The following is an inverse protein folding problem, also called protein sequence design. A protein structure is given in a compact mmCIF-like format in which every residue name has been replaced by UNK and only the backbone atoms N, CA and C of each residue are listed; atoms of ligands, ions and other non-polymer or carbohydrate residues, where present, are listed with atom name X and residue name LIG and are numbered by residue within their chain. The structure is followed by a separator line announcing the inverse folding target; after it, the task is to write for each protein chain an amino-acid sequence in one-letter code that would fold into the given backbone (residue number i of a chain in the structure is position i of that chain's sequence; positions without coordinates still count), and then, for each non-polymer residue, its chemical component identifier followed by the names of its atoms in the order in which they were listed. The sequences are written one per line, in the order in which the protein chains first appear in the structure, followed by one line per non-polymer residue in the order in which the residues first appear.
data_IF_832711334970
#
_entry.id   IF_832711334970
#
_cell.length_a   1.000
_cell.length_b   1.000
_cell.length_c   1.000
_cell.angle_alpha   90.00
_cell.angle_beta   90.00
_cell.angle_gamma   90.00
#
_symmetry.space_group_name_H-M   'P 1'
#
loop_
_entity.id
_entity.type
_entity.pdbx_description
1 polymer ?
#
# COMPACT_ATOMS: atom_id res chain seq x y z
N UNK A 1 -5.96 -9.51 10.08
CA UNK A 1 -7.15 -10.15 8.71
C UNK A 1 -7.90 -11.63 9.52
N UNK A 2 -7.41 -12.02 10.44
CA UNK A 2 -7.96 -13.22 11.03
C UNK A 2 -9.03 -12.79 11.46
N UNK A 3 -9.38 -12.10 12.57
CA UNK A 3 -10.16 -11.63 13.27
C UNK A 3 -11.58 -11.11 12.29
N UNK A 4 -11.12 -10.21 11.06
CA UNK A 4 -12.00 -9.69 11.04
C UNK A 4 -12.74 -10.76 9.54
N UNK A 5 -11.79 -11.75 9.13
CA UNK A 5 -12.66 -13.02 8.50
C UNK A 5 -13.42 -13.84 9.52
N UNK A 6 -12.98 -13.65 10.67
CA UNK A 6 -13.76 -14.70 11.67
C UNK A 6 -15.45 -14.04 11.95
N UNK A 7 -14.89 -12.06 11.86
CA UNK A 7 -16.65 -11.04 11.91
C UNK A 7 -17.10 -11.60 10.75
N UNK A 8 -16.96 -11.54 9.31
CA UNK A 8 -17.33 -11.14 7.86
C UNK A 8 -16.53 -11.78 6.95
N UNK A 9 -16.83 -13.30 7.15
CA UNK A 9 -15.88 -13.98 5.71
C UNK A 9 -16.20 -13.56 4.20
N UNK A 10 -16.71 -13.26 4.30
CA UNK A 10 -17.63 -12.70 2.91
C UNK A 10 -17.17 -11.41 2.58
N UNK A 11 -17.15 -10.44 3.08
CA UNK A 11 -16.95 -9.09 2.87
C UNK A 11 -15.58 -8.81 2.37
N UNK A 12 -14.36 -9.61 1.99
CA UNK A 12 -13.23 -9.45 1.45
C UNK A 12 -13.55 -10.37 -0.09
N UNK A 13 -14.49 -11.45 0.12
CA UNK A 13 -14.12 -12.21 -0.79
C UNK A 13 -15.57 -11.60 -2.17
N UNK A 14 -16.50 -10.75 -1.99
CA UNK A 14 -17.64 -10.29 -2.76
C UNK A 14 -17.25 -8.81 -3.26
N UNK A 15 -15.98 -9.02 -3.00
CA UNK A 15 -15.14 -7.58 -2.86
C UNK A 15 -15.97 -6.03 -2.97
N UNK A 16 -16.32 -5.95 -1.88
CA UNK A 16 -17.55 -5.03 -1.66
C UNK A 16 -16.86 -3.62 -1.31
N UNK A 17 -15.57 -4.04 -0.81
CA UNK A 17 -14.98 -2.21 -0.71
C UNK A 17 -13.67 -2.41 -1.55
N UNK A 18 -13.59 -1.92 -2.34
CA UNK A 18 -11.56 -1.62 -2.97
C UNK A 18 -10.91 -1.76 -2.02
N UNK A 19 -10.86 -0.90 -0.64
CA UNK A 19 -10.20 -0.75 0.49
C UNK A 19 -11.02 -1.14 1.66
N UNK A 20 -10.33 -2.89 2.20
CA UNK A 20 -11.04 -2.84 3.33
C UNK A 20 -10.57 -2.63 4.54
N UNK A 21 -9.46 -1.25 4.91
CA UNK A 21 -9.46 -0.51 5.87
C UNK A 21 -9.53 0.48 5.04
N UNK A 22 -10.87 1.00 4.83
CA UNK A 22 -11.21 2.33 4.10
C UNK A 22 -12.55 2.94 4.80
N UNK A 23 -12.54 3.87 5.25
CA UNK A 23 -13.48 4.17 6.21
C UNK A 23 -14.91 4.35 6.38
N UNK A 24 -15.47 3.76 5.25
CA UNK A 24 -16.73 3.00 5.18
C UNK A 24 -16.68 1.73 5.38
N UNK A 25 -15.59 0.95 5.30
CA UNK A 25 -15.49 -0.58 5.40
C UNK A 25 -15.53 -1.10 6.91
N UNK A 26 -14.10 0.52 7.83
CA UNK A 26 -14.02 0.27 9.06
C UNK A 26 -15.50 0.77 9.18
N UNK A 27 -16.13 1.57 8.91
CA UNK A 27 -17.42 1.84 9.92
C UNK A 27 -18.68 0.85 10.01
N UNK A 28 -18.78 0.07 8.85
CA UNK A 28 -19.31 -1.37 8.91
C UNK A 28 -18.44 -2.18 10.11
N UNK A 29 -17.64 -2.38 10.18
CA UNK A 29 -16.94 -3.08 10.79
C UNK A 29 -16.98 -2.88 12.38
N UNK A 30 -16.98 -1.68 12.72
CA UNK A 30 -17.05 -0.95 14.16
C UNK A 30 -18.80 -1.38 14.91
N UNK A 31 -19.48 -0.57 13.59
CA UNK A 31 -20.94 0.02 14.03
C UNK A 31 -21.72 -1.26 13.69
N UNK A 32 -21.91 -2.47 13.48
CA UNK A 32 -22.56 -3.59 12.89
C UNK A 32 -22.08 -4.83 13.98
N UNK A 33 -23.12 -4.90 15.24
CA UNK A 33 -22.37 -6.64 15.50
C UNK A 33 -22.17 -7.68 15.06
N UNK A 34 -23.05 -7.40 14.17
CA UNK A 34 -22.95 -8.71 13.28
C UNK A 34 -23.25 -8.48 11.77
N UNK A 35 -22.76 -9.71 11.00
CA UNK A 35 -23.73 -9.67 9.94
C UNK A 35 -24.82 -9.86 9.73
N UNK A 36 -25.80 -10.80 10.25
CA UNK A 36 -27.20 -10.43 10.39
C UNK A 36 -27.72 -9.44 10.43
N UNK A 37 -26.80 -8.71 11.47
CA UNK A 37 -27.60 -7.21 11.55
C UNK A 37 -27.47 -6.51 10.53
N UNK A 38 -26.76 -6.03 9.91
CA UNK A 38 -26.47 -5.72 8.13
C UNK A 38 -27.87 -6.43 7.01
N UNK A 39 -27.58 -7.93 7.08
CA UNK A 39 -28.98 -8.63 6.18
C UNK A 39 -30.29 -7.87 6.60
N UNK A 40 -30.25 -7.85 7.93
CA UNK A 40 -31.39 -7.24 8.42
C UNK A 40 -32.01 -6.03 8.71
N UNK A 41 -31.11 -4.88 8.01
CA UNK A 41 -31.61 -3.55 7.58
C UNK A 41 -31.99 -3.09 6.61
N UNK A 42 -33.00 -2.42 6.30
CA UNK A 42 -33.11 -1.59 4.97
C UNK A 42 -32.41 -1.61 4.27
N UNK A 43 -32.83 -1.36 2.73
CA UNK A 43 -31.35 -0.84 2.14
C UNK A 43 -31.50 0.57 1.96
N UNK A 44 -32.02 1.16 2.14
CA UNK A 44 -32.50 2.85 1.94
C UNK A 44 -30.94 3.12 2.95
N UNK A 45 -31.22 3.11 4.27
CA UNK A 45 -30.56 2.89 5.60
C UNK A 45 -29.16 2.43 5.47
N UNK A 46 -29.03 1.43 4.85
CA UNK A 46 -27.67 0.86 4.23
C UNK A 46 -26.71 2.18 3.14
N UNK A 47 -27.41 2.59 2.00
CA UNK A 47 -27.57 3.64 1.26
C UNK A 47 -26.75 4.64 2.16
N UNK A 48 -27.61 5.68 2.69
CA UNK A 48 -27.47 6.31 3.69
C UNK A 48 -26.20 6.40 4.74
N UNK A 49 -26.14 5.23 5.36
CA UNK A 49 -24.82 5.23 6.23
C UNK A 49 -23.43 5.15 5.64
N UNK A 50 -23.25 4.50 4.25
CA UNK A 50 -22.15 4.35 3.33
C UNK A 50 -21.78 5.76 2.70
N UNK A 51 -22.86 6.53 2.57
CA UNK A 51 -23.04 7.96 1.91
C UNK A 51 -22.22 8.59 2.81
N UNK A 52 -22.93 8.12 4.41
CA UNK A 52 -22.27 9.38 5.68
C UNK A 52 -20.72 9.01 5.60
N UNK A 53 -20.62 8.04 6.12
CA UNK A 53 -19.07 7.13 6.51
C UNK A 53 -18.20 7.11 5.34
N UNK A 54 -18.66 6.74 4.21
CA UNK A 54 -17.54 6.88 2.77
C UNK A 54 -17.40 8.16 2.19
N UNK A 55 -17.80 9.69 2.95
CA UNK A 55 -17.72 10.94 2.90
C UNK A 55 -18.15 10.95 1.25
N UNK A 56 -19.50 10.48 0.73
CA UNK A 56 -19.92 10.49 -0.53
C UNK A 56 -18.96 10.14 -1.91
N UNK A 57 -17.68 9.28 -1.49
CA UNK A 57 -17.13 8.82 -2.25
C UNK A 57 -17.25 7.51 -3.16
N UNK A 58 -18.54 7.35 -3.07
CA UNK A 58 -19.14 6.02 -4.20
C UNK A 58 -19.80 6.55 -5.00
N UNK A 59 -19.39 5.65 -6.52
CA UNK A 59 -19.61 6.12 -7.80
C UNK A 59 -21.09 5.41 -7.81
N UNK A 60 -21.66 3.97 -7.08
CA UNK A 60 -22.59 3.66 -7.10
C UNK A 60 -23.15 3.01 -5.79
N UNK A 61 -23.33 3.93 -4.55
CA UNK A 61 -23.92 3.41 -2.92
C UNK A 61 -24.99 2.59 -3.25
N UNK A 62 -25.67 2.75 -4.09
CA UNK A 62 -26.82 1.32 -4.19
C UNK A 62 -26.52 0.39 -4.18
N UNK A 63 -25.79 -0.27 -5.38
CA UNK A 63 -25.05 -1.07 -5.68
C UNK A 63 -23.85 -1.75 -4.48
N UNK A 64 -23.04 -0.98 -4.19
CA UNK A 64 -22.14 -1.37 -3.14
C UNK A 64 -23.06 -1.72 -2.16
N UNK A 65 -24.38 -1.35 -1.35
CA UNK A 65 -25.04 -1.53 -0.12
C UNK A 65 -25.94 -3.18 -0.45
N UNK A 66 -26.52 -3.04 -2.00
CA UNK A 66 -26.84 -4.41 -2.26
C UNK A 66 -25.32 -5.31 -1.96
N UNK A 67 -24.57 -5.14 -2.30
CA UNK A 67 -23.40 -6.03 -2.34
C UNK A 67 -22.89 -6.68 -0.92
N UNK A 68 -23.05 -5.52 -0.01
CA UNK A 68 -22.60 -5.29 1.04
C UNK A 68 -23.95 -6.49 1.91
N UNK A 69 -25.07 -6.24 1.70
CA UNK A 69 -26.34 -6.93 2.22
C UNK A 69 -26.05 -8.62 1.35
N UNK A 70 -25.45 -8.89 0.71
CA UNK A 70 -25.45 -9.90 -0.12
C UNK A 70 -24.65 -10.75 0.66
N UNK A 71 -22.88 -9.85 1.11
CA UNK A 71 -22.21 -10.32 1.49
C UNK A 71 -22.88 -10.87 2.88
N UNK A 72 -23.58 -10.01 3.76
CA UNK A 72 -24.13 -10.12 4.99
C UNK A 72 -24.95 -11.48 4.91
N UNK A 73 -25.78 -11.86 3.96
CA UNK A 73 -26.67 -12.87 3.82
C UNK A 73 -25.75 -14.01 3.86
N UNK A 74 -24.41 -14.58 3.04
CA UNK A 74 -24.12 -15.61 2.76
C UNK A 74 -22.73 -15.40 3.64
N UNK A 75 -22.52 -14.92 4.66
CA UNK A 75 -21.66 -14.46 5.54
C UNK A 75 -21.79 -16.14 6.88
N UNK A 76 -20.62 -16.65 7.27
CA UNK A 76 -20.82 -17.68 8.14
C UNK A 76 -21.01 -17.20 9.28
N UNK A 77 -22.06 -17.74 10.24
CA UNK A 77 -22.21 -17.16 11.66
C UNK A 77 -21.86 -18.02 12.64
N UNK A 78 -20.86 -16.65 13.22
CA UNK A 78 -20.26 -16.94 14.27
C UNK A 78 -21.09 -17.58 15.74
N UNK A 79 -20.55 -17.89 16.74
CA UNK A 79 -21.28 -18.46 17.78
C UNK A 79 -21.57 -16.92 18.54
N UNK A 80 -22.68 -16.72 18.96
CA UNK A 80 -22.98 -15.50 19.90
C UNK A 80 -21.85 -14.70 21.02
N UNK A 81 -21.60 -16.35 21.79
CA UNK A 81 -20.87 -15.75 22.78
C UNK A 81 -19.07 -15.56 22.15
N UNK A 82 -18.97 -15.87 21.00
CA UNK A 82 -17.46 -15.55 19.98
C UNK A 82 -17.23 -14.31 19.75
N UNK A 83 -18.33 -13.79 19.23
CA UNK A 83 -18.97 -12.41 18.46
C UNK A 83 -18.07 -11.23 19.15
N UNK A 84 -18.54 -10.87 20.09
CA UNK A 84 -18.43 -9.75 21.49
C UNK A 84 -16.55 -10.07 22.01
N UNK A 85 -15.91 -10.88 21.96
CA UNK A 85 -14.21 -11.34 21.86
C UNK A 85 -13.41 -10.87 20.62
N UNK A 86 -14.67 -11.08 19.51
CA UNK A 86 -13.82 -10.34 18.06
C UNK A 86 -14.15 -9.35 17.58
N UNK A 87 -15.23 -8.77 18.55
CA UNK A 87 -15.43 -7.44 17.81
C UNK A 87 -14.76 -6.38 18.79
N UNK A 88 -14.26 -7.08 20.14
CA UNK A 88 -13.49 -5.84 20.93
C UNK A 88 -11.22 -5.90 20.17
N UNK A 89 -11.20 -7.32 19.75
CA UNK A 89 -10.19 -7.50 19.06
C UNK A 89 -9.49 -6.54 17.93
N UNK A 90 -10.71 -6.90 16.85
CA UNK A 90 -11.07 -5.79 15.86
C UNK A 90 -10.68 -4.26 15.94
N UNK A 91 -11.94 -3.92 16.75
CA UNK A 91 -11.93 -2.61 17.10
C UNK A 91 -10.54 -2.23 17.58
N UNK A 92 -10.40 -2.82 18.94
CA UNK A 92 -8.89 -2.22 18.96
C UNK A 92 -7.64 -2.23 18.04
N UNK A 93 -7.70 -3.44 17.18
CA UNK A 93 -6.97 -3.71 16.08
C UNK A 93 -7.16 -2.21 14.90
N UNK A 94 -8.25 -1.89 14.87
CA UNK A 94 -8.50 -0.67 13.57
C UNK A 94 -7.86 0.60 14.44
N UNK A 95 -8.08 0.75 15.70
CA UNK A 95 -7.75 2.22 16.53
C UNK A 95 -6.21 2.28 16.53
N UNK A 96 -5.42 1.16 16.89
CA UNK A 96 -3.97 0.72 16.22
C UNK A 96 -3.73 1.06 15.03
N UNK A 97 -4.16 0.89 13.72
CA UNK A 97 -4.00 1.46 12.27
C UNK A 97 -4.41 2.45 12.27
N UNK A 98 -5.07 2.89 12.89
CA UNK A 98 -5.57 4.63 12.63
C UNK A 98 -4.50 5.56 13.49
N UNK A 99 -3.86 4.78 14.62
CA UNK A 99 -2.72 5.87 15.02
C UNK A 99 -1.80 5.88 14.70
N UNK A 100 -1.57 4.46 14.29
CA UNK A 100 -0.17 4.36 13.42
C UNK A 100 -0.19 5.40 11.99
N UNK A 101 -1.43 4.77 11.11
CA UNK A 101 -1.80 5.92 9.82
C UNK A 101 -1.33 8.04 10.28
N UNK A 102 -1.94 8.06 11.67
CA UNK A 102 -1.84 9.48 11.74
C UNK A 102 0.04 9.90 12.03
N UNK A 103 0.49 8.88 12.77
CA UNK A 103 1.79 8.86 13.19
C UNK A 103 2.87 8.76 11.71
N UNK A 104 2.55 8.22 10.55
CA UNK A 104 3.00 8.22 9.49
C UNK A 104 2.85 9.36 8.99
N UNK A 105 1.72 9.77 8.49
CA UNK A 105 1.33 11.65 7.96
C UNK A 105 2.42 12.39 9.07
N UNK A 106 1.81 12.17 10.06
CA UNK A 106 3.40 13.15 10.74
C UNK A 106 4.61 13.06 11.12
N UNK A 107 5.41 11.96 10.29
CA UNK A 107 6.87 11.73 9.98
C UNK A 107 6.70 12.57 8.92
N UNK A 108 5.82 11.71 7.84
CA UNK A 108 5.73 12.71 6.45
C UNK A 108 6.49 13.78 6.31
N UNK A 109 5.34 14.74 7.10
CA UNK A 109 5.16 15.95 6.63
C UNK A 109 6.61 16.20 7.93
N UNK A 110 6.82 16.25 8.73
CA UNK A 110 8.13 16.46 9.40
C UNK A 110 9.44 15.93 7.98
N UNK A 111 9.44 15.11 7.54
CA UNK A 111 10.63 14.62 6.92
C UNK A 111 10.67 15.71 5.12
N UNK A 112 9.29 16.07 5.09
CA UNK A 112 9.39 16.78 3.68
C UNK A 112 9.51 18.54 4.23
N UNK A 113 9.33 18.81 5.66
CA UNK A 113 9.97 20.13 5.72
C UNK A 113 11.57 20.20 5.83
N UNK A 114 11.89 18.78 7.01
CA UNK A 114 13.11 18.92 6.91
C UNK A 114 14.09 18.93 5.49
N UNK A 115 13.83 18.45 4.50
CA UNK A 115 14.16 18.07 3.19
C UNK A 115 14.08 19.29 2.48
N UNK A 116 13.61 20.61 2.70
CA UNK A 116 13.77 21.73 1.98
C UNK A 116 14.74 22.13 2.44
N UNK A 117 15.81 21.75 3.84
CA UNK A 117 17.25 22.30 3.95
C UNK A 117 18.14 21.64 2.85
N UNK A 118 18.10 20.76 2.24
CA UNK A 118 18.93 20.02 1.38
C UNK A 118 18.55 20.65 -0.47
N UNK A 119 19.15 21.15 -0.53
CA UNK A 119 19.48 21.33 -2.26
C UNK A 119 19.60 19.84 -3.23
N UNK A 120 18.46 19.71 -3.54
CA UNK A 120 18.37 18.68 -4.21
C UNK A 120 17.77 18.85 -5.76
N UNK A 121 17.97 18.15 -6.97
CA UNK A 121 16.94 18.09 -8.20
C UNK A 121 16.10 16.65 -8.33
N UNK A 122 16.16 16.05 -7.61
CA UNK A 122 15.18 14.89 -6.91
C UNK A 122 14.12 15.10 -7.01
N UNK A 123 13.25 16.46 -6.43
CA UNK A 123 11.84 16.83 -6.60
C UNK A 123 11.43 17.06 -8.30
N UNK A 124 12.41 17.35 -9.05
CA UNK A 124 12.24 17.25 -10.57
C UNK A 124 11.71 15.94 -11.59
N UNK A 125 12.01 14.87 -11.01
CA UNK A 125 11.82 13.67 -11.20
C UNK A 125 10.40 13.34 -11.15
N UNK A 126 9.44 12.72 -12.46
CA UNK A 126 8.28 12.34 -11.83
C UNK A 126 7.98 11.16 -11.25
N UNK A 127 6.86 11.32 -9.93
CA UNK A 127 6.47 10.29 -9.20
C UNK A 127 7.43 10.17 -8.24
N UNK A 128 8.55 11.07 -7.88
CA UNK A 128 8.88 11.08 -7.01
C UNK A 128 8.73 11.92 -5.61
N UNK A 129 8.37 11.65 -4.41
CA UNK A 129 7.84 12.51 -3.51
C UNK A 129 8.77 12.84 -2.48
N UNK A 130 8.35 13.41 -1.61
CA UNK A 130 9.34 13.70 -0.37
C UNK A 130 10.46 13.34 -0.03
N UNK A 131 9.28 12.04 0.96
CA UNK A 131 9.56 10.92 1.99
C UNK A 131 10.68 10.18 0.94
N UNK A 132 10.69 9.94 -0.75
CA UNK A 132 11.80 8.90 -1.53
C UNK A 132 12.69 9.62 -1.67
N UNK A 133 12.81 11.01 -1.88
CA UNK A 133 13.62 11.74 -2.12
C UNK A 133 14.54 12.00 -1.45
N UNK A 134 13.99 12.16 0.46
CA UNK A 134 14.82 12.24 1.72
C UNK A 134 15.62 10.71 1.89
N UNK A 135 14.44 9.79 1.20
CA UNK A 135 15.41 8.51 1.34
C UNK A 135 16.37 8.62 0.96
N UNK A 136 16.21 8.57 -0.63
CA UNK A 136 17.47 8.47 -1.47
C UNK A 136 18.91 9.43 -1.16
N UNK A 137 18.70 10.87 -0.27
CA UNK A 137 19.43 11.52 0.14
C UNK A 137 20.41 10.99 1.12
N UNK A 138 19.62 10.54 2.52
CA UNK A 138 19.86 9.85 3.71
C UNK A 138 21.01 8.62 3.03
N UNK A 139 20.36 7.66 1.74
CA UNK A 139 21.13 6.53 1.48
C UNK A 139 22.49 6.87 0.71
N UNK A 140 22.21 7.77 -0.05
CA UNK A 140 23.65 8.16 -0.88
C UNK A 140 24.43 8.79 -0.13
N UNK A 141 24.32 10.01 1.03
CA UNK A 141 24.88 10.74 1.74
C UNK A 141 25.63 11.37 0.69
N UNK A 142 26.68 12.15 0.57
CA UNK A 142 27.94 12.34 -0.36
C UNK A 142 27.63 11.62 -1.97
N UNK A 143 26.75 12.32 -2.70
CA UNK A 143 27.22 12.03 -4.12
C UNK A 143 28.27 11.87 -4.68
N UNK A 144 29.23 13.18 -4.11
CA UNK A 144 30.60 13.13 -4.91
C UNK A 144 31.45 12.00 -4.28
N UNK A 145 31.45 10.99 -3.54
CA UNK A 145 31.94 9.92 -3.14
C UNK A 145 31.94 9.12 -4.34
N UNK A 146 30.94 8.35 -5.38
CA UNK A 146 30.86 8.37 -6.55
C UNK A 146 31.53 8.73 -7.64
N UNK A 147 32.46 7.87 -8.08
CA UNK A 147 33.02 8.21 -9.60
C UNK A 147 32.58 8.30 -10.68
N UNK A 148 31.31 7.53 -10.34
CA UNK A 148 29.64 7.42 -11.77
C UNK A 148 28.80 6.88 -11.82
N UNK A 149 27.62 6.70 -11.95
CA UNK A 149 26.54 6.04 -11.77
C UNK A 149 26.75 4.52 -11.29
N UNK A 150 27.54 3.39 -12.32
CA UNK A 150 27.96 2.25 -11.94
C UNK A 150 28.15 2.04 -10.54
N UNK A 151 29.34 3.20 -10.22
CA UNK A 151 29.66 2.86 -8.74
C UNK A 151 28.71 2.94 -7.72
N UNK A 152 27.52 3.93 -8.26
CA UNK A 152 26.37 3.99 -7.05
C UNK A 152 25.33 2.91 -7.43
N UNK A 153 25.14 2.13 -8.54
CA UNK A 153 24.59 1.39 -8.77
C UNK A 153 25.11 -0.33 -8.29
N UNK A 154 26.29 -0.01 -8.25
CA UNK A 154 27.31 -1.56 -7.28
C UNK A 154 27.05 -1.30 -5.83
N UNK A 155 27.06 0.12 -5.10
CA UNK A 155 27.11 0.01 -3.73
C UNK A 155 25.34 -0.25 -3.46
N UNK A 156 24.46 -0.10 -4.58
CA UNK A 156 23.09 -0.26 -4.27
C UNK A 156 22.68 -2.14 -4.35
N UNK A 157 23.71 -2.60 -4.88
CA UNK A 157 23.97 -3.78 -5.02
C UNK A 157 23.08 -4.12 -6.25
N UNK A 158 22.67 -3.06 -7.44
CA UNK A 158 22.08 -3.36 -8.80
C UNK A 158 22.80 -3.22 -9.68
N UNK A 159 24.08 -4.39 -9.29
CA UNK A 159 24.44 -5.39 -10.67
C UNK A 159 24.58 -6.70 -10.60
N UNK A 160 25.01 -6.98 -11.38
CA UNK A 160 24.72 -8.61 -12.15
C UNK A 160 26.42 -9.16 -12.01
N UNK A 161 26.35 -10.52 -11.83
CA UNK A 161 27.34 -11.40 -11.44
C UNK A 161 27.50 -12.20 -12.62
N UNK A 162 28.49 -11.74 -13.50
CA UNK A 162 28.85 -12.55 -14.76
C UNK A 162 29.54 -13.69 -14.07
N UNK A 163 28.81 -14.41 -14.67
CA UNK A 163 29.70 -16.54 -14.85
C UNK A 163 30.45 -16.29 -16.51
N UNK A 164 31.45 -16.29 -16.48
CA UNK A 164 31.85 -16.61 -17.36
C UNK A 164 33.08 -17.60 -17.46
N UNK A 165 33.13 -18.99 -18.07
CA UNK A 165 34.19 -19.93 -17.47
C UNK A 165 34.88 -20.25 -18.94
N UNK A 166 35.68 -20.06 -19.69
CA UNK A 166 35.75 -20.41 -20.88
C UNK A 166 35.16 -19.93 -21.99
N UNK A 167 34.36 -20.97 -22.78
CA UNK A 167 33.33 -20.59 -23.89
C UNK A 167 32.14 -20.43 -23.08
N UNK A 168 31.80 -20.73 -21.79
CA UNK A 168 30.61 -20.90 -21.58
C UNK A 168 30.19 -19.40 -20.63
N UNK A 169 29.06 -19.08 -21.41
CA UNK A 169 28.20 -17.45 -20.76
C UNK A 169 26.90 -18.08 -20.44
N UNK A 170 26.55 -17.66 -19.22
CA UNK A 170 25.19 -17.88 -18.44
C UNK A 170 24.33 -16.91 -18.78
N UNK A 171 23.17 -18.13 -19.56
CA UNK A 171 22.02 -17.05 -20.09
C UNK A 171 21.20 -16.13 -18.95
N UNK A 172 21.31 -16.17 -17.91
CA UNK A 172 21.02 -15.89 -16.71
C UNK A 172 21.65 -15.34 -15.61
N UNK A 173 21.97 -13.97 -15.52
CA UNK A 173 22.59 -13.38 -14.27
C UNK A 173 22.12 -12.69 -13.11
N UNK A 174 21.77 -13.45 -12.37
CA UNK A 174 20.95 -12.57 -11.22
C UNK A 174 21.99 -11.30 -10.38
N UNK A 175 20.83 -10.69 -10.13
CA UNK A 175 21.37 -9.78 -9.29
C UNK A 175 22.30 -9.74 -8.17
N UNK A 176 23.25 -9.18 -7.64
CA UNK A 176 24.34 -9.32 -6.70
C UNK A 176 23.78 -9.35 -5.53
N UNK A 177 22.81 -8.36 -5.03
CA UNK A 177 21.96 -7.61 -4.09
C UNK A 177 22.87 -7.67 -2.50
N UNK A 178 24.05 -7.42 -3.28
CA UNK A 178 25.56 -7.13 -2.04
C UNK A 178 25.35 -5.56 -2.04
N UNK A 179 25.37 -4.97 -0.99
CA UNK A 179 25.55 -3.47 -0.52
C UNK A 179 24.16 -3.10 0.25
N UNK A 180 24.06 -1.81 -0.22
CA UNK A 180 22.67 -1.22 0.41
C UNK A 180 21.21 -1.28 0.38
N UNK A 181 20.65 -2.20 0.75
CA UNK A 181 19.79 -2.53 0.80
C UNK A 181 18.59 -1.46 0.59
N UNK A 182 18.92 -0.81 1.79
CA UNK A 182 17.31 0.37 1.53
C UNK A 182 17.62 1.30 0.21
N UNK A 183 19.01 1.74 -0.17
CA UNK A 183 19.17 2.37 -1.29
C UNK A 183 18.28 1.39 -2.41
N UNK A 184 18.89 0.45 -2.54
CA UNK A 184 18.05 -0.70 -3.67
C UNK A 184 16.55 -0.66 -3.53
N UNK A 185 16.72 -0.27 -2.52
CA UNK A 185 14.69 -0.73 -2.36
C UNK A 185 14.24 1.33 -3.03
N UNK A 186 15.09 2.41 -2.93
CA UNK A 186 14.59 3.10 -3.28
C UNK A 186 14.22 3.48 -4.45
N UNK A 187 15.62 2.72 -5.06
CA UNK A 187 15.92 2.79 -6.71
C UNK A 187 14.95 1.57 -7.50
N UNK A 188 14.65 0.60 -7.02
CA UNK A 188 13.51 0.00 -7.24
C UNK A 188 12.55 0.54 -7.17
N UNK A 189 11.65 1.47 -6.31
CA UNK A 189 10.46 1.92 -6.17
C UNK A 189 10.14 3.53 -7.09
N UNK A 190 11.45 4.34 -7.52
CA UNK A 190 11.58 5.50 -7.96
C UNK A 190 11.20 5.09 -9.38
N UNK A 191 12.17 3.74 -9.89
CA UNK A 191 12.03 2.99 -11.56
C UNK A 191 10.44 2.89 -11.16
N UNK A 192 9.50 2.47 -10.43
CA UNK A 192 8.52 1.68 -10.95
C UNK A 192 7.86 3.18 -11.18
N UNK A 193 7.93 4.03 -9.94
CA UNK A 193 7.03 5.36 -10.01
C UNK A 193 7.44 5.98 -11.31
N UNK A 194 8.60 6.54 -12.16
CA UNK A 194 9.36 7.12 -13.18
C UNK A 194 8.58 6.60 -14.44
N UNK A 195 8.35 5.06 -14.07
CA UNK A 195 8.08 4.41 -15.35
C UNK A 195 6.27 4.74 -15.64
N UNK A 196 5.24 4.84 -14.50
CA UNK A 196 4.18 5.39 -14.70
C UNK A 196 3.90 6.75 -14.97
N UNK A 197 4.91 7.60 -14.64
CA UNK A 197 4.51 9.29 -14.96
C UNK A 197 5.18 9.32 -16.22
N UNK A 198 6.69 8.99 -16.50
CA UNK A 198 7.48 9.19 -17.52
C UNK A 198 7.06 8.40 -19.25
N UNK A 199 6.73 9.20 -19.65
CA UNK A 199 6.40 8.21 -21.32
C UNK A 199 7.53 7.75 -21.60
N UNK A 200 8.93 8.04 -21.99
CA UNK A 200 9.71 7.67 -22.33
C UNK A 200 10.66 6.78 -21.90
N UNK A 201 10.27 6.34 -20.16
CA UNK A 201 10.74 5.37 -19.65
C UNK A 201 9.82 4.19 -19.88
N UNK A 202 8.61 4.51 -19.53
CA UNK A 202 7.63 3.49 -20.28
C UNK A 202 8.25 2.55 -21.23
N UNK A 203 7.91 3.61 -22.51
CA UNK A 203 8.16 3.34 -23.84
C UNK A 203 9.49 2.29 -23.97
N UNK A 204 10.83 3.03 -23.01
CA UNK A 204 12.02 2.16 -22.64
C UNK A 204 11.77 0.74 -22.20
N UNK A 205 10.79 0.68 -20.78
CA UNK A 205 10.32 -0.65 -20.74
C UNK A 205 9.78 -1.37 -21.54
N UNK A 206 8.95 -1.33 -21.90
CA UNK A 206 7.90 -2.29 -22.83
C UNK A 206 8.76 -2.49 -23.72
N UNK A 207 10.09 -1.72 -24.64
CA UNK A 207 10.94 -2.39 -25.36
C UNK A 207 11.72 -3.55 -24.89
N UNK A 208 11.92 -3.78 -23.62
CA UNK A 208 12.90 -4.11 -22.90
C UNK A 208 12.25 -5.73 -22.83
N UNK A 209 10.62 -5.68 -22.38
CA UNK A 209 9.95 -6.46 -21.74
C UNK A 209 8.68 -6.59 -22.33
#
# INVERSE_FOLDING_TARGET
LTNLFLKFNTLQQNEVFSNLFGAASEAVLNEFFSPDEIAARPLDELIDFLMEKGHQHFSNPKATAEALKNAARNAHKLKGNLMEPVNLILATSLETIRCLEKQVKTIDKAIAKELNHFKHTLGSVPGLGPVMCAGLIAEIGDIHRFNNDSALAKYAGLTWRGYQSGEFEADEAPLTKTGNSYLRYYFVQAANLVRQFEPEYRLFYNRKY
#
